data_IF_997003484112
#
_entry.id   IF_997003484112
#
_cell.length_a   1.000
_cell.length_b   1.000
_cell.length_c   1.000
_cell.angle_alpha   90.00
_cell.angle_beta   90.00
_cell.angle_gamma   90.00
#
_symmetry.space_group_name_H-M   'P 1'
#
loop_
_entity.id
_entity.type
_entity.pdbx_description
1 polymer ?
#
# COMPACT_ATOMS: atom_id res chain seq x y z
N UNK A 1 13.18 0.08 -11.54
CA UNK A 1 12.71 0.88 -10.29
C UNK A 1 11.43 -0.20 -9.78
N UNK A 2 11.25 -0.32 -8.58
CA UNK A 2 10.13 -0.93 -8.02
C UNK A 2 9.17 -0.35 -8.23
N UNK A 3 7.69 -1.15 -8.30
CA UNK A 3 6.70 -0.43 -7.87
C UNK A 3 5.60 -1.07 -6.63
N UNK A 4 4.91 -0.64 -5.89
CA UNK A 4 4.36 -0.75 -4.86
C UNK A 4 2.99 -0.22 -4.87
N UNK A 5 2.42 -1.58 -4.93
CA UNK A 5 0.65 -0.68 -5.14
C UNK A 5 0.11 -1.09 -3.80
N UNK A 6 -0.69 -0.20 -3.39
CA UNK A 6 -1.69 -0.19 -2.31
C UNK A 6 -2.98 -1.35 -2.56
N UNK A 7 -3.01 -2.36 -2.02
CA UNK A 7 -4.27 -3.61 -2.51
C UNK A 7 -4.80 -4.05 -0.96
N UNK A 8 -5.67 -4.14 -0.69
CA UNK A 8 -6.73 -4.61 0.85
C UNK A 8 -6.84 -5.72 1.17
N UNK A 9 -5.49 -6.57 -0.13
CA UNK A 9 -5.64 -7.58 0.04
C UNK A 9 -3.99 -7.62 0.38
N UNK A 10 -3.30 -7.02 0.41
CA UNK A 10 -1.63 -7.32 0.11
C UNK A 10 -1.17 -7.28 1.42
N UNK A 11 0.40 -7.74 1.45
CA UNK A 11 1.26 -7.73 2.76
C UNK A 11 0.72 -6.56 3.78
N UNK A 12 0.51 -6.89 4.93
CA UNK A 12 0.33 -5.97 6.26
C UNK A 12 1.62 -4.79 6.24
N UNK A 13 0.95 -3.63 6.20
CA UNK A 13 1.99 -2.63 6.11
C UNK A 13 3.17 -2.48 6.99
N UNK A 14 2.31 -3.40 7.96
CA UNK A 14 3.45 -3.64 9.80
C UNK A 14 4.77 -4.46 9.20
N UNK A 15 4.42 -5.07 8.41
CA UNK A 15 5.57 -6.49 8.06
C UNK A 15 6.17 -6.39 6.66
N UNK A 16 5.76 -5.52 5.87
CA UNK A 16 6.25 -4.96 4.74
C UNK A 16 7.29 -4.37 4.60
N UNK A 17 8.78 -4.91 3.72
CA UNK A 17 9.83 -5.05 3.07
C UNK A 17 9.89 -3.79 2.11
N UNK A 18 10.47 -2.51 2.65
CA UNK A 18 9.92 -1.33 1.86
C UNK A 18 11.06 -1.38 1.08
N UNK A 19 11.32 -1.50 0.16
CA UNK A 19 12.17 -1.18 -1.18
C UNK A 19 12.97 0.26 -0.74
N UNK A 20 14.36 0.43 -1.04
CA UNK A 20 15.16 1.89 -0.82
C UNK A 20 14.67 2.43 -1.80
N UNK A 21 14.27 2.46 -3.38
CA UNK A 21 13.68 3.33 -4.03
C UNK A 21 12.64 2.29 -4.78
N UNK A 22 11.25 3.33 -4.37
CA UNK A 22 10.41 2.54 -5.61
C UNK A 22 9.13 3.75 -5.80
N UNK A 23 8.45 3.27 -6.62
CA UNK A 23 7.13 3.74 -7.02
C UNK A 23 6.34 3.89 -6.16
N UNK A 24 5.23 4.30 -5.23
CA UNK A 24 4.18 4.21 -4.54
C UNK A 24 2.74 4.16 -5.42
N UNK A 25 2.04 3.15 -6.00
CA UNK A 25 0.99 3.51 -6.29
C UNK A 25 -0.16 3.20 -5.58
N UNK A 26 -1.06 4.42 -5.33
CA UNK A 26 -2.15 4.20 -4.71
C UNK A 26 -3.35 3.31 -5.23
N UNK A 27 -4.06 2.23 -4.66
CA UNK A 27 -5.06 1.60 -5.05
C UNK A 27 -6.22 2.03 -5.91
N UNK A 28 -6.55 1.19 -6.99
CA UNK A 28 -7.67 1.51 -8.01
C UNK A 28 -9.21 1.42 -7.52
N UNK A 29 -9.85 2.23 -7.25
CA UNK A 29 -11.49 2.20 -7.01
C UNK A 29 -12.12 1.38 -8.39
N UNK A 30 -12.68 0.39 -8.15
CA UNK A 30 -13.41 -0.35 -9.13
C UNK A 30 -12.81 -1.77 -9.43
N UNK A 31 -12.13 -1.87 -10.95
CA UNK A 31 -11.73 -3.27 -10.93
C UNK A 31 -10.65 -3.27 -10.44
N UNK A 32 -10.00 -2.48 -9.29
CA UNK A 32 -8.98 -2.94 -8.46
C UNK A 32 -7.79 -3.08 -9.87
N UNK A 33 -6.56 -3.42 -9.14
CA UNK A 33 -4.98 -2.99 -9.85
C UNK A 33 -4.69 -4.43 -11.01
N UNK A 34 -4.40 -4.24 -12.19
CA UNK A 34 -3.88 -4.83 -13.34
C UNK A 34 -3.08 -6.29 -12.82
N UNK A 35 -3.31 -7.29 -13.48
CA UNK A 35 -2.81 -8.50 -12.86
C UNK A 35 -0.78 -8.16 -12.58
N UNK A 36 -0.27 -7.63 -13.47
CA UNK A 36 0.86 -7.04 -13.70
C UNK A 36 2.02 -5.99 -12.46
N UNK A 37 0.92 -5.60 -11.89
CA UNK A 37 1.01 -4.77 -10.70
C UNK A 37 0.98 -5.24 -9.16
N UNK A 38 -0.18 -6.52 -8.81
CA UNK A 38 0.06 -7.62 -8.24
C UNK A 38 0.96 -8.03 -7.25
N UNK A 39 2.26 -7.93 -8.19
CA UNK A 39 3.64 -8.35 -7.19
C UNK A 39 4.16 -8.27 -6.19
N UNK A 40 3.30 -6.82 -5.84
CA UNK A 40 4.47 -6.13 -4.47
C UNK A 40 3.29 -5.48 -4.19
N UNK A 41 1.99 -6.18 -3.56
CA UNK A 41 0.83 -4.92 -2.89
C UNK A 41 1.28 -4.96 -1.41
N UNK A 42 0.71 -4.25 -0.91
CA UNK A 42 0.89 -3.67 0.80
C UNK A 42 -0.38 -3.18 0.99
N UNK A 43 -1.09 -3.84 2.49
CA UNK A 43 -2.40 -3.70 2.70
C UNK A 43 -2.18 -2.02 4.03
N UNK A 44 -2.84 -1.39 4.13
CA UNK A 44 -3.36 -1.00 5.19
C UNK A 44 -4.52 -1.46 6.17
N UNK A 45 -4.38 -2.35 7.19
CA UNK A 45 -5.22 -3.45 7.49
C UNK A 45 -6.57 -2.25 8.59
N UNK A 46 -7.12 -3.19 8.30
CA UNK A 46 -8.67 -1.74 9.08
C UNK A 46 -9.94 -3.20 9.88
N UNK A 47 -10.46 -2.31 11.00
CA UNK A 47 -11.11 -3.48 11.62
C UNK A 47 -12.48 -4.11 10.53
N UNK A 48 -12.53 -4.08 9.28
CA UNK A 48 -13.72 -4.98 8.85
C UNK A 48 -15.22 -4.28 8.18
N UNK A 49 -15.50 -3.01 9.34
CA UNK A 49 -16.39 -2.29 9.24
C UNK A 49 -16.86 -1.60 8.06
N UNK A 50 -15.92 -1.39 6.96
CA UNK A 50 -15.94 -0.94 5.57
C UNK A 50 -15.35 -2.02 4.73
N UNK A 51 -15.27 -2.04 3.53
CA UNK A 51 -14.69 -2.56 2.19
C UNK A 51 -13.14 -2.39 2.50
N UNK A 52 -12.89 -1.18 2.34
CA UNK A 52 -11.54 -0.28 1.90
C UNK A 52 -12.04 0.78 2.37
N UNK A 53 -10.51 1.58 2.63
CA UNK A 53 -10.41 3.03 2.66
C UNK A 53 -10.32 3.59 1.27
N UNK A 54 -10.42 4.62 1.49
CA UNK A 54 -9.97 5.44 0.62
C UNK A 54 -9.29 5.63 -0.06
N UNK A 55 -8.94 5.33 -1.26
CA UNK A 55 -7.20 5.80 -1.68
C UNK A 55 -6.07 6.63 -1.14
N UNK A 56 -6.62 7.94 -1.32
CA UNK A 56 -5.79 8.92 -0.73
C UNK A 56 -5.16 8.68 1.16
N UNK A 57 -6.39 8.34 1.52
CA UNK A 57 -6.27 8.05 2.94
C UNK A 57 -5.15 7.09 3.30
N UNK A 58 -5.71 5.61 2.35
CA UNK A 58 -4.73 4.37 2.57
C UNK A 58 -3.46 4.87 2.09
N UNK A 59 -2.97 6.22 0.91
CA UNK A 59 -1.83 6.68 0.57
C UNK A 59 -1.36 7.73 1.39
N UNK A 60 -2.11 8.19 2.28
CA UNK A 60 -1.16 9.14 3.44
C UNK A 60 -1.15 8.03 4.54
N UNK A 61 -1.43 7.06 4.82
CA UNK A 61 -0.95 6.50 5.81
C UNK A 61 0.38 5.70 5.53
N UNK A 62 0.58 5.15 4.07
CA UNK A 62 1.75 4.40 3.65
C UNK A 62 2.82 5.34 3.75
N UNK A 63 2.82 6.68 2.64
CA UNK A 63 3.98 7.41 2.95
C UNK A 63 4.22 7.56 4.84
N UNK A 64 3.39 7.95 5.30
CA UNK A 64 3.73 8.23 6.90
C UNK A 64 4.22 6.87 7.37
N UNK A 65 4.17 6.01 6.81
CA UNK A 65 4.73 4.63 8.16
C UNK A 65 6.32 4.34 7.13
N UNK A 66 6.41 4.43 5.78
CA UNK A 66 7.33 4.59 4.74
C UNK A 66 8.56 5.78 5.65
N UNK A 67 7.87 6.60 6.20
CA UNK A 67 9.18 8.31 6.66
C UNK A 67 9.07 7.94 7.75
N UNK A 68 8.16 7.39 8.66
CA UNK A 68 8.49 6.62 10.22
C UNK A 68 9.64 5.91 9.99
N UNK A 69 9.58 4.95 9.61
CA UNK A 69 11.15 3.41 9.45
C UNK A 69 12.13 4.21 8.62
N UNK A 70 12.31 5.39 7.72
CA UNK A 70 13.04 5.94 7.09
C UNK A 70 14.37 6.89 8.46
N UNK A 71 13.15 7.11 9.45
CA UNK A 71 13.68 8.25 10.64
C UNK A 71 15.35 7.10 11.35
N UNK A 72 16.87 7.71 11.81
CA UNK A 72 17.24 7.00 12.50
C UNK A 72 17.13 6.36 13.63
#
# INVERSE_FOLDING_TARGET
MAIVALDARGTDIAAFDFPDRFILLPGIEGPGLPAELRRSTVSVPIAGAVESLNAYAALSIALYERARRARP
#
